data_IF_098072128309
#
_entry.id   IF_098072128309
#
_cell.length_a   1.000
_cell.length_b   1.000
_cell.length_c   1.000
_cell.angle_alpha   90.00
_cell.angle_beta   90.00
_cell.angle_gamma   90.00
#
_symmetry.space_group_name_H-M   'P 1'
#
loop_
_entity.id
_entity.type
_entity.pdbx_description
1 polymer ?
#
# COMPACT_ATOMS: atom_id res chain seq x y z
N UNK A 1 30.17 37.84 -0.23
CA UNK A 1 29.40 36.62 -0.41
C UNK A 1 28.11 36.65 -0.09
N UNK A 2 27.11 36.97 -1.08
CA UNK A 2 26.02 36.95 -1.12
C UNK A 2 25.29 35.16 -0.76
N UNK A 3 24.50 34.99 0.45
CA UNK A 3 23.73 34.37 0.42
C UNK A 3 22.46 34.24 -0.02
N UNK A 4 22.38 33.47 -1.29
CA UNK A 4 21.16 33.67 -2.20
C UNK A 4 20.27 32.78 -1.77
N UNK A 5 19.39 32.41 -0.92
CA UNK A 5 18.73 31.53 -0.61
C UNK A 5 17.66 30.82 -1.61
N UNK A 6 18.01 29.52 -1.64
CA UNK A 6 17.70 28.72 -3.41
C UNK A 6 16.01 28.34 -2.51
N UNK A 7 15.02 29.44 -3.27
CA UNK A 7 13.51 29.38 -3.33
C UNK A 7 13.12 28.16 -4.24
N UNK A 8 12.17 27.12 -4.10
CA UNK A 8 12.02 25.78 -4.88
C UNK A 8 10.35 26.60 -4.79
N UNK A 9 9.70 26.46 -6.31
CA UNK A 9 8.50 26.51 -6.40
C UNK A 9 7.93 25.23 -7.22
N UNK A 10 6.83 25.07 -7.03
CA UNK A 10 5.89 24.15 -7.93
C UNK A 10 5.23 24.92 -8.84
N UNK A 11 5.50 24.96 -9.60
CA UNK A 11 4.22 25.19 -11.31
C UNK A 11 3.47 23.94 -11.59
N UNK A 12 2.34 23.77 -11.25
CA UNK A 12 1.40 22.53 -11.78
C UNK A 12 1.15 23.12 -13.25
N UNK A 13 2.36 21.97 -14.24
CA UNK A 13 2.12 22.00 -15.77
C UNK A 13 0.47 21.44 -16.49
N UNK A 14 -0.48 21.21 -15.54
CA UNK A 14 -1.32 20.85 -16.12
C UNK A 14 -2.52 21.78 -16.60
N UNK A 15 -3.07 21.80 -17.79
CA UNK A 15 -4.07 22.98 -18.23
C UNK A 15 -5.71 22.62 -17.09
N UNK A 16 -5.80 23.66 -16.81
CA UNK A 16 -6.76 23.69 -16.10
C UNK A 16 -8.10 22.41 -15.80
N UNK A 17 -7.93 21.53 -15.44
CA UNK A 17 -8.50 20.36 -14.99
C UNK A 17 -9.05 20.52 -13.65
N UNK A 18 -9.53 21.53 -12.96
CA UNK A 18 -10.55 21.83 -12.07
C UNK A 18 -12.24 21.75 -11.87
N UNK A 19 -13.27 20.96 -11.75
CA UNK A 19 -14.22 22.12 -11.39
C UNK A 19 -14.85 22.15 -10.07
N UNK A 20 -15.76 23.75 -10.35
CA UNK A 20 -15.75 23.95 -8.79
C UNK A 20 -17.10 22.26 -8.37
N UNK A 21 -17.08 21.69 -7.23
CA UNK A 21 -18.46 21.28 -6.60
C UNK A 21 -19.22 22.06 -6.38
N UNK A 22 -20.50 21.44 -5.76
CA UNK A 22 -21.50 21.98 -4.83
C UNK A 22 -20.99 22.59 -3.99
N UNK A 23 -20.14 21.98 -3.50
CA UNK A 23 -19.52 22.22 -2.21
C UNK A 23 -18.86 23.60 -2.50
N UNK A 24 -18.40 24.05 -3.26
CA UNK A 24 -17.32 24.81 -3.76
C UNK A 24 -15.94 24.69 -3.87
N UNK A 25 -15.82 23.44 -3.40
CA UNK A 25 -14.37 23.03 -3.69
C UNK A 25 -14.14 22.51 -5.26
N UNK A 26 -12.52 23.10 -5.68
CA UNK A 26 -11.95 22.40 -6.40
C UNK A 26 -11.60 20.80 -6.72
N UNK A 27 -12.55 20.06 -7.65
CA UNK A 27 -12.26 19.05 -7.60
C UNK A 27 -11.60 18.23 -9.09
N UNK A 28 -10.78 17.35 -9.13
CA UNK A 28 -10.60 17.43 -10.30
C UNK A 28 -10.80 16.78 -11.85
N UNK A 29 -10.83 17.14 -12.30
CA UNK A 29 -12.08 16.83 -13.76
C UNK A 29 -11.42 17.05 -15.18
N UNK A 30 -9.59 16.68 -15.13
CA UNK A 30 -9.22 15.91 -15.85
C UNK A 30 -9.29 14.18 -16.25
N UNK A 31 -8.57 13.49 -17.37
CA UNK A 31 -8.49 12.08 -17.34
C UNK A 31 -7.42 11.67 -15.80
N UNK A 32 -8.39 10.49 -15.73
CA UNK A 32 -7.45 9.78 -14.90
C UNK A 32 -5.88 9.13 -14.73
N UNK A 33 -5.00 10.30 -14.05
CA UNK A 33 -3.77 10.19 -13.65
C UNK A 33 -3.54 8.44 -13.07
N UNK A 34 -3.84 7.86 -12.95
CA UNK A 34 -3.19 6.32 -12.46
C UNK A 34 -3.51 5.91 -13.28
N UNK A 35 -1.88 5.45 -13.85
CA UNK A 35 -1.87 4.50 -14.60
C UNK A 35 -1.74 2.73 -14.64
N UNK A 36 -1.91 2.48 -12.95
CA UNK A 36 -2.40 1.23 -12.47
C UNK A 36 -3.03 1.45 -11.00
N UNK A 37 -4.17 0.52 -10.91
CA UNK A 37 -4.59 -0.15 -9.76
C UNK A 37 -3.54 -0.93 -9.06
N UNK A 38 -3.22 -0.29 -7.68
CA UNK A 38 -2.18 -1.32 -6.66
C UNK A 38 -3.05 -2.03 -6.01
N UNK A 39 -4.09 -2.08 -5.87
CA UNK A 39 -5.29 -3.10 -5.13
C UNK A 39 -5.48 -4.26 -6.12
N UNK A 40 -4.59 -4.91 -6.52
CA UNK A 40 -4.97 -6.11 -7.42
C UNK A 40 -4.98 -7.88 -6.77
N UNK A 41 -5.45 -7.77 -5.50
CA UNK A 41 -5.41 -8.67 -5.05
C UNK A 41 -7.10 -8.98 -4.00
N UNK A 42 -7.29 -10.48 -3.84
CA UNK A 42 -8.53 -10.98 -3.47
C UNK A 42 -8.29 -9.97 -2.15
N UNK A 43 -9.39 -9.88 -1.36
CA UNK A 43 -9.65 -8.94 0.07
C UNK A 43 -9.65 -10.48 0.91
N UNK A 44 -8.45 -10.10 1.64
CA UNK A 44 -7.48 -11.51 2.63
C UNK A 44 -8.97 -11.66 4.32
N UNK A 45 -10.03 -10.96 3.89
CA UNK A 45 -11.24 -11.31 5.13
C UNK A 45 -12.58 -12.09 4.24
N UNK A 46 -12.11 -12.29 3.05
CA UNK A 46 -12.93 -13.25 2.47
C UNK A 46 -12.62 -15.02 2.64
N UNK A 47 -11.25 -15.04 2.96
CA UNK A 47 -10.42 -16.27 3.62
C UNK A 47 -10.83 -16.36 4.62
N UNK A 48 -11.58 -17.76 4.55
CA UNK A 48 -11.84 -18.34 5.88
C UNK A 48 -10.72 -18.86 7.04
N UNK A 49 -10.40 -17.93 7.95
CA UNK A 49 -9.32 -17.99 8.57
C UNK A 49 -8.86 -19.69 9.47
N UNK A 50 -9.95 -20.28 9.86
CA UNK A 50 -9.82 -21.12 10.53
C UNK A 50 -10.58 -22.53 9.18
N UNK A 51 -9.84 -23.19 7.94
CA UNK A 51 -10.42 -24.57 7.30
C UNK A 51 -9.64 -25.89 7.81
N UNK A 52 -10.64 -26.22 8.01
CA UNK A 52 -10.73 -27.70 8.85
C UNK A 52 -9.66 -28.43 7.78
N UNK A 53 -9.93 -28.00 6.24
CA UNK A 53 -8.80 -29.03 5.46
C UNK A 53 -7.83 -28.43 4.82
N UNK A 54 -7.21 -27.13 5.29
CA UNK A 54 -5.94 -26.51 5.63
C UNK A 54 -4.96 -27.18 6.40
N UNK A 55 -3.72 -27.38 6.07
CA UNK A 55 -2.64 -27.77 7.00
C UNK A 55 -2.38 -26.72 8.23
N UNK A 56 -2.23 -27.24 9.36
CA UNK A 56 -1.73 -26.38 10.56
C UNK A 56 -0.06 -26.76 9.99
N UNK A 57 -0.30 -25.24 10.12
CA UNK A 57 0.92 -24.46 9.75
C UNK A 57 2.06 -25.12 11.02
N UNK A 58 1.60 -25.01 11.92
CA UNK A 58 2.28 -25.94 13.51
C UNK A 58 2.49 -27.00 13.36
N UNK A 59 2.09 -27.70 12.23
CA UNK A 59 2.72 -28.86 12.17
C UNK A 59 4.06 -29.30 11.53
N UNK A 60 4.60 -28.74 10.98
CA UNK A 60 5.85 -28.67 10.57
C UNK A 60 7.15 -28.65 11.40
N UNK A 61 7.46 -29.51 12.00
CA UNK A 61 8.78 -29.79 13.04
C UNK A 61 9.75 -29.13 12.07
N UNK A 62 10.97 -28.27 12.70
CA UNK A 62 11.95 -27.77 12.11
C UNK A 62 11.84 -26.90 11.48
N UNK A 63 11.03 -25.67 11.76
CA UNK A 63 11.05 -24.15 11.24
C UNK A 63 12.09 -23.55 12.21
N UNK A 64 12.44 -23.78 13.06
CA UNK A 64 13.86 -22.99 13.68
C UNK A 64 14.71 -24.29 13.49
N UNK A 65 15.93 -23.39 14.10
CA UNK A 65 17.18 -24.03 13.82
C UNK A 65 17.73 -25.47 14.72
N UNK A 66 16.76 -24.91 16.12
CA UNK A 66 16.76 -25.46 17.17
C UNK A 66 15.78 -26.36 17.14
N UNK A 67 14.64 -26.55 16.57
CA UNK A 67 13.60 -27.74 16.55
C UNK A 67 13.72 -28.96 16.28
N UNK A 68 15.34 -29.49 16.00
CA UNK A 68 15.41 -30.66 15.59
C UNK A 68 16.36 -30.87 16.68
N UNK A 69 16.81 -30.66 18.08
CA UNK A 69 17.62 -30.90 19.01
C UNK A 69 17.29 -29.92 19.61
N UNK A 70 16.00 -29.97 20.63
CA UNK A 70 15.05 -29.64 22.08
C UNK A 70 16.39 -29.92 23.04
N UNK A 71 17.45 -29.09 23.74
CA UNK A 71 18.28 -29.01 24.19
C UNK A 71 17.03 -28.86 25.68
N UNK A 72 17.19 -29.74 25.98
CA UNK A 72 16.42 -30.02 27.48
C UNK A 72 17.52 -29.96 28.45
N UNK A 73 18.50 -29.34 28.83
CA UNK A 73 19.22 -28.38 30.20
C UNK A 73 19.41 -27.00 30.02
#
# INVERSE_FOLDING_TARGET
MSDTKSRFEARDVSPGGYTLSGDGERKYAGQERRRTNRRSGNDRRAEVRFDPTKQDRRRNPGRRKDDKSPKFW
#
